data_IF_803875148648
#
_entry.id   IF_803875148648
#
_cell.length_a   1.000
_cell.length_b   1.000
_cell.length_c   1.000
_cell.angle_alpha   90.00
_cell.angle_beta   90.00
_cell.angle_gamma   90.00
#
_symmetry.space_group_name_H-M   'P 1'
#
loop_
_entity.id
_entity.type
_entity.pdbx_description
1 polymer ?
#
# COMPACT_ATOMS: atom_id res chain seq x y z
N UNK A 1 0.77 -40.16 -11.91
CA UNK A 1 1.32 -39.28 -12.32
C UNK A 1 0.04 -37.84 -11.67
N UNK A 2 0.78 -37.07 -11.14
CA UNK A 2 -0.44 -36.31 -10.57
C UNK A 2 0.04 -35.06 -11.82
N UNK A 3 -0.90 -34.65 -12.18
CA UNK A 3 -1.02 -33.15 -13.25
C UNK A 3 -0.52 -31.69 -12.51
N UNK A 4 0.01 -31.00 -13.03
CA UNK A 4 0.59 -29.96 -12.52
C UNK A 4 -0.73 -29.04 -12.89
N UNK A 5 -1.85 -28.86 -12.89
CA UNK A 5 -3.08 -28.33 -12.41
C UNK A 5 -3.41 -28.91 -11.24
N UNK A 6 -3.48 -29.71 -10.91
CA UNK A 6 -3.64 -30.66 -9.50
C UNK A 6 -2.39 -29.57 -8.75
N UNK A 7 -0.97 -29.75 -8.98
CA UNK A 7 -0.22 -29.48 -8.00
C UNK A 7 -0.25 -27.68 -7.95
N UNK A 8 -1.02 -26.81 -9.08
CA UNK A 8 -1.09 -25.50 -8.70
C UNK A 8 -2.77 -25.22 -8.38
N UNK A 9 -3.57 -25.83 -8.15
CA UNK A 9 -4.63 -25.76 -7.78
C UNK A 9 -4.93 -25.84 -6.17
N UNK A 10 -3.73 -27.32 -5.38
CA UNK A 10 -3.42 -27.74 -3.99
C UNK A 10 -2.45 -26.64 -3.37
N UNK A 11 -1.85 -26.33 -4.00
CA UNK A 11 -0.93 -24.85 -3.52
C UNK A 11 -1.78 -23.54 -3.48
N UNK A 12 -2.45 -23.37 -4.81
CA UNK A 12 -3.85 -22.37 -4.11
C UNK A 12 -4.81 -22.72 -3.01
N UNK A 13 -5.21 -23.55 -3.16
CA UNK A 13 -6.06 -23.90 -1.74
C UNK A 13 -5.34 -24.02 -0.52
N UNK A 14 -3.91 -24.68 -0.33
CA UNK A 14 -3.35 -24.27 0.63
C UNK A 14 -2.51 -22.83 1.24
N UNK A 15 -2.82 -21.77 0.23
CA UNK A 15 -2.06 -20.97 0.48
C UNK A 15 -3.02 -19.48 -0.09
N UNK A 16 -4.20 -20.08 0.03
CA UNK A 16 -5.10 -18.74 -0.38
C UNK A 16 -5.51 -17.90 0.32
N UNK A 17 -5.09 -17.66 1.29
CA UNK A 17 -5.45 -17.02 2.62
C UNK A 17 -4.16 -15.51 2.22
N UNK A 18 -3.35 -16.22 2.58
CA UNK A 18 -2.25 -15.30 1.53
C UNK A 18 -2.39 -14.54 0.59
N UNK A 19 -2.94 -15.68 -0.48
CA UNK A 19 -2.60 -14.81 -2.05
C UNK A 19 -4.10 -13.98 -1.84
N UNK A 20 -4.86 -14.16 -1.42
CA UNK A 20 -6.06 -13.24 -1.46
C UNK A 20 -5.90 -11.70 -0.56
N UNK A 21 -5.06 -11.93 0.50
CA UNK A 21 -4.56 -11.29 1.10
C UNK A 21 -3.59 -9.81 0.51
N UNK A 22 -2.95 -10.73 -0.77
CA UNK A 22 -2.17 -9.87 -1.27
C UNK A 22 -2.66 -9.17 -2.29
N UNK A 23 -3.64 -9.88 -3.01
CA UNK A 23 -4.71 -9.20 -3.82
C UNK A 23 -5.36 -8.33 -3.66
N UNK A 24 -6.05 -8.04 -2.26
CA UNK A 24 -6.65 -6.89 -1.78
C UNK A 24 -5.66 -5.95 -1.46
N UNK A 25 -4.04 -6.19 -1.00
CA UNK A 25 -3.22 -5.23 -0.80
C UNK A 25 -3.11 -4.05 -2.03
N UNK A 26 -2.95 -4.97 -3.02
CA UNK A 26 -2.67 -4.38 -4.23
C UNK A 26 -3.95 -3.30 -4.73
N UNK A 27 -4.97 -3.76 -4.66
CA UNK A 27 -6.24 -3.28 -4.86
C UNK A 27 -6.32 -1.51 -4.16
N UNK A 28 -6.12 -1.90 -2.82
CA UNK A 28 -5.90 -1.03 -2.00
C UNK A 28 -4.96 0.18 -2.51
N UNK A 29 -3.95 -0.11 -2.64
CA UNK A 29 -2.64 0.35 -3.38
C UNK A 29 -2.91 1.33 -4.56
N UNK A 30 -3.33 0.87 -5.71
CA UNK A 30 -4.56 1.49 -7.02
C UNK A 30 -5.09 1.88 -6.76
N UNK A 31 -5.66 2.23 -5.96
CA UNK A 31 -7.42 2.90 -5.29
C UNK A 31 -6.85 4.07 -4.83
N UNK A 32 -5.70 3.72 -4.01
CA UNK A 32 -4.77 5.05 -2.85
C UNK A 32 -4.07 6.06 -4.18
N UNK A 33 -3.53 5.42 -4.81
CA UNK A 33 -2.76 6.11 -5.88
C UNK A 33 -3.61 6.74 -6.40
N UNK A 34 -5.14 6.48 -7.30
CA UNK A 34 -5.42 7.58 -7.79
C UNK A 34 -6.32 8.07 -7.55
N UNK A 35 -6.84 8.35 -6.40
CA UNK A 35 -7.42 9.20 -5.18
C UNK A 35 -6.12 10.42 -4.84
N UNK A 36 -4.66 9.77 -4.64
CA UNK A 36 -3.70 10.82 -4.28
C UNK A 36 -3.75 12.31 -5.61
N UNK A 37 -3.70 11.50 -6.68
CA UNK A 37 -3.92 12.34 -8.02
C UNK A 37 -4.70 13.43 -7.50
N UNK A 38 -6.05 13.56 -7.57
CA UNK A 38 -6.97 14.20 -7.09
C UNK A 38 -6.61 14.99 -6.03
N UNK A 39 -5.91 14.51 -4.72
CA UNK A 39 -5.83 14.90 -3.88
C UNK A 39 -4.81 16.32 -3.99
N UNK A 40 -3.44 15.49 -4.18
CA UNK A 40 -2.74 16.66 -4.41
C UNK A 40 -2.71 17.95 -5.86
N UNK A 41 -3.59 17.03 -6.82
CA UNK A 41 -3.59 18.39 -7.87
C UNK A 41 -4.80 19.27 -7.22
N UNK A 42 -5.55 19.37 -6.05
CA UNK A 42 -6.57 19.99 -5.63
C UNK A 42 -6.43 20.74 -4.30
N UNK A 43 -5.01 20.15 -4.10
CA UNK A 43 -4.55 20.59 -2.89
C UNK A 43 -3.11 22.05 -3.14
N UNK A 44 -2.95 22.12 -4.50
CA UNK A 44 -1.83 22.62 -5.02
C UNK A 44 -2.39 23.78 -5.69
N UNK A 45 -3.87 23.30 -6.05
CA UNK A 45 -4.49 24.63 -6.78
C UNK A 45 -5.11 25.19 -5.03
N UNK A 46 -5.51 24.48 -3.82
CA UNK A 46 -6.09 25.85 -2.78
C UNK A 46 -5.18 26.55 -1.90
N UNK A 47 -4.02 25.51 -2.18
CA UNK A 47 -2.26 26.31 -1.49
C UNK A 47 -1.54 27.00 -2.06
N UNK A 48 -1.55 27.61 -2.42
CA UNK A 48 -0.90 28.05 -3.38
C UNK A 48 0.84 28.44 -2.67
N UNK A 49 1.99 27.61 -3.27
CA UNK A 49 3.36 27.11 -2.08
C UNK A 49 3.15 26.65 -1.06
N UNK A 50 2.42 26.85 -0.68
CA UNK A 50 2.52 25.75 1.35
C UNK A 50 2.80 24.13 1.08
N UNK A 51 3.90 24.38 0.37
CA UNK A 51 4.27 22.96 0.25
C UNK A 51 4.54 21.90 1.49
N UNK A 52 4.79 22.61 2.37
CA UNK A 52 4.70 21.49 3.52
C UNK A 52 2.95 21.03 4.17
N UNK A 53 2.26 22.04 3.53
CA UNK A 53 0.69 22.39 4.00
C UNK A 53 0.30 20.71 3.10
N UNK A 54 0.59 21.18 1.62
CA UNK A 54 -0.03 20.02 0.54
C UNK A 54 0.66 19.01 0.65
N UNK A 55 1.50 18.68 0.97
CA UNK A 55 2.59 17.41 1.51
C UNK A 55 1.80 16.71 2.58
N UNK A 56 1.46 17.07 3.29
CA UNK A 56 0.90 17.01 4.50
C UNK A 56 -0.27 16.32 4.45
N UNK A 57 -1.43 16.92 3.64
CA UNK A 57 -2.82 16.69 3.53
C UNK A 57 -2.62 15.09 2.36
N UNK A 58 -1.75 15.48 1.52
CA UNK A 58 -1.08 13.86 0.71
C UNK A 58 -1.09 12.39 1.73
N UNK A 59 -0.33 12.75 2.51
CA UNK A 59 0.37 11.87 3.50
C UNK A 59 -0.76 11.16 3.94
N UNK A 60 -1.64 12.28 4.70
CA UNK A 60 -2.76 12.26 5.66
C UNK A 60 -4.29 11.15 5.02
N UNK A 61 -3.88 11.59 3.89
CA UNK A 61 -5.01 11.53 3.09
C UNK A 61 -4.75 9.80 2.09
N UNK A 62 -3.48 9.58 1.84
CA UNK A 62 -3.04 8.45 1.98
C UNK A 62 -3.00 7.33 2.67
N UNK A 63 -2.57 7.78 3.84
CA UNK A 63 -2.93 6.34 5.11
C UNK A 63 -4.31 6.38 4.95
N UNK A 64 -5.27 7.49 5.28
CA UNK A 64 -6.67 7.24 5.59
C UNK A 64 -7.55 5.74 4.66
N UNK A 65 -7.19 6.82 3.32
CA UNK A 65 -7.72 6.40 1.93
C UNK A 65 -7.02 4.39 1.76
N UNK A 66 -5.94 4.39 2.13
CA UNK A 66 -5.13 3.22 1.92
C UNK A 66 -5.69 1.97 3.34
N UNK A 67 -5.71 2.64 4.63
CA UNK A 67 -6.16 1.63 5.21
C UNK A 67 -7.50 1.35 5.42
N UNK A 68 -8.78 2.32 4.75
CA UNK A 68 -10.09 2.10 5.17
C UNK A 68 -10.24 1.26 4.34
N UNK A 69 -10.09 1.54 2.60
CA UNK A 69 -9.75 0.90 1.31
C UNK A 69 -9.54 -1.21 2.08
N UNK A 70 -8.24 -1.16 2.69
CA UNK A 70 -8.01 -2.40 2.93
C UNK A 70 -8.65 -3.21 3.72
N UNK A 71 -9.34 -2.49 5.18
CA UNK A 71 -10.07 -2.97 5.94
C UNK A 71 -11.15 -3.75 5.31
N UNK A 72 -11.68 -2.83 4.63
CA UNK A 72 -13.15 -3.10 4.12
C UNK A 72 -13.25 -4.49 3.62
N UNK A 73 -11.89 -4.34 2.20
CA UNK A 73 -11.67 -5.70 1.51
C UNK A 73 -11.47 -6.56 1.89
N UNK A 74 -10.77 -6.39 3.57
CA UNK A 74 -10.24 -7.66 3.95
C UNK A 74 -11.55 -7.81 4.95
N UNK A 75 -12.31 -7.09 5.57
CA UNK A 75 -13.84 -7.46 6.31
C UNK A 75 -14.78 -8.17 5.22
N UNK A 76 -14.84 -7.71 4.01
CA UNK A 76 -15.45 -8.37 2.92
C UNK A 76 -15.36 -9.86 3.22
N UNK A 77 -14.16 -9.87 2.54
CA UNK A 77 -13.43 -11.38 2.35
C UNK A 77 -13.68 -12.58 3.81
N UNK A 78 -13.23 -11.76 4.87
CA UNK A 78 -13.60 -12.59 6.07
C UNK A 78 -15.22 -13.05 6.15
N UNK A 79 -16.38 -12.30 5.59
CA UNK A 79 -17.72 -12.44 6.24
C UNK A 79 -18.09 -13.63 5.02
N UNK A 80 -17.12 -13.49 3.80
CA UNK A 80 -17.47 -14.34 2.59
C UNK A 80 -17.09 -15.54 3.01
N UNK A 81 -15.82 -15.82 3.60
CA UNK A 81 -15.44 -17.03 3.72
C UNK A 81 -15.11 -17.48 5.05
N UNK A 82 -16.32 -17.16 6.19
CA UNK A 82 -16.15 -17.75 7.28
C UNK A 82 -14.77 -18.21 7.82
N UNK A 83 -13.55 -17.14 7.73
CA UNK A 83 -12.36 -17.78 7.79
C UNK A 83 -11.40 -17.04 9.17
N UNK A 84 -11.45 -17.81 10.28
CA UNK A 84 -10.90 -16.95 11.75
C UNK A 84 -9.60 -16.97 11.01
N UNK A 85 -9.42 -15.41 11.12
CA UNK A 85 -7.79 -14.52 11.25
C UNK A 85 -6.92 -15.51 12.21
N UNK A 86 -6.32 -16.37 11.65
CA UNK A 86 -5.28 -17.24 12.35
C UNK A 86 -4.24 -16.07 12.48
N UNK A 87 -3.33 -16.90 13.67
CA UNK A 87 -2.71 -15.84 14.49
C UNK A 87 -1.07 -15.52 13.49
N UNK A 88 -1.09 -16.29 12.37
CA UNK A 88 -0.34 -15.85 10.86
C UNK A 88 -0.52 -14.98 10.28
N UNK A 89 -2.02 -14.07 10.60
CA UNK A 89 -2.43 -12.84 10.02
C UNK A 89 -1.71 -11.88 10.48
N UNK A 90 -1.67 -11.40 12.30
CA UNK A 90 -1.15 -11.08 12.72
C UNK A 90 0.74 -10.70 12.50
N UNK A 91 1.16 -11.60 12.46
CA UNK A 91 2.54 -11.22 12.11
C UNK A 91 2.83 -10.49 10.90
N UNK A 92 1.95 -11.13 9.85
CA UNK A 92 1.47 -10.05 8.37
C UNK A 92 1.55 -8.80 8.53
N UNK A 93 0.01 -8.43 9.61
CA UNK A 93 -0.49 -7.34 9.74
C UNK A 93 1.42 -6.10 10.19
N UNK A 94 1.85 -6.72 11.24
CA UNK A 94 2.88 -5.82 11.60
C UNK A 94 3.86 -5.84 10.84
N UNK A 95 4.03 -6.26 10.25
CA UNK A 95 5.26 -6.37 9.05
C UNK A 95 4.73 -5.64 7.38
N UNK A 96 3.44 -5.20 7.53
CA UNK A 96 2.75 -4.07 6.49
C UNK A 96 2.94 -3.24 7.52
N UNK A 97 2.81 -3.08 8.29
CA UNK A 97 2.35 -1.47 9.50
C UNK A 97 4.06 -0.96 10.04
N UNK A 98 5.06 -1.89 9.90
CA UNK A 98 6.42 -1.08 9.72
C UNK A 98 6.55 -0.52 8.50
N UNK A 99 6.15 -1.42 7.36
CA UNK A 99 6.37 -1.02 5.96
C UNK A 99 5.80 0.47 5.27
N UNK A 100 4.24 0.41 5.98
CA UNK A 100 3.89 1.88 6.20
C UNK A 100 4.28 3.05 6.66
N UNK A 101 4.50 2.49 7.92
CA UNK A 101 5.41 3.79 8.01
C UNK A 101 6.42 4.49 7.18
N UNK A 102 7.72 3.29 6.49
CA UNK A 102 8.22 3.85 5.93
C UNK A 102 7.67 4.35 4.31
N UNK A 103 6.82 3.74 3.70
CA UNK A 103 5.70 4.33 2.97
C UNK A 103 5.61 5.80 3.11
N UNK A 104 4.98 6.63 4.40
CA UNK A 104 4.70 7.63 4.86
C UNK A 104 5.70 8.77 5.07
N UNK A 105 7.02 8.37 5.33
CA UNK A 105 8.33 8.59 5.30
C UNK A 105 8.51 9.27 4.05
N UNK A 106 8.78 8.37 3.18
CA UNK A 106 9.03 8.41 1.87
C UNK A 106 8.47 9.48 0.97
N UNK A 107 6.52 9.09 1.04
CA UNK A 107 5.67 10.16 0.48
C UNK A 107 6.02 11.48 1.08
N UNK A 108 6.00 11.61 2.14
CA UNK A 108 5.95 13.30 2.62
C UNK A 108 7.27 13.84 2.40
N UNK A 109 8.36 13.15 2.66
CA UNK A 109 9.80 13.86 2.00
C UNK A 109 10.02 14.10 0.67
N UNK A 110 9.62 12.94 -0.04
CA UNK A 110 9.39 13.10 -1.55
C UNK A 110 8.96 14.42 -2.36
N UNK A 111 7.25 14.35 -1.92
CA UNK A 111 6.76 14.99 -2.26
C UNK A 111 7.16 16.47 -1.78
N UNK A 112 7.49 16.78 -0.83
CA UNK A 112 7.90 18.36 -0.63
C UNK A 112 9.14 18.47 -0.82
N UNK A 113 10.04 17.78 -1.28
CA UNK A 113 11.28 17.72 -1.88
C UNK A 113 11.08 18.16 -3.32
N UNK A 114 9.94 17.43 -4.19
CA UNK A 114 9.68 17.61 -6.03
C UNK A 114 9.00 18.55 -5.46
N UNK A 115 8.06 19.30 -4.87
CA UNK A 115 7.51 20.64 -5.29
C UNK A 115 8.39 21.61 -4.79
N UNK A 116 8.95 21.01 -4.15
CA UNK A 116 10.49 22.97 -4.07
C UNK A 116 11.50 22.86 -5.36
N UNK A 117 11.85 21.71 -5.39
CA UNK A 117 13.50 21.22 -6.52
C UNK A 117 12.79 21.22 -7.71
N UNK A 118 11.26 20.65 -8.20
CA UNK A 118 11.72 20.22 -9.45
C UNK A 118 10.20 20.83 -9.99
N UNK A 119 10.52 21.02 -11.19
CA UNK A 119 9.42 22.37 -11.86
C UNK A 119 8.51 21.19 -12.55
N UNK A 120 7.76 20.43 -12.17
CA UNK A 120 6.93 19.35 -12.02
C UNK A 120 5.49 19.92 -12.38
N UNK A 121 4.60 19.59 -12.79
CA UNK A 121 3.07 19.39 -12.15
C UNK A 121 2.85 18.74 -11.44
N UNK A 122 1.71 19.39 -10.13
CA UNK A 122 0.84 18.47 -9.34
C UNK A 122 0.98 17.29 -9.34
N UNK A 123 0.13 16.54 -10.64
CA UNK A 123 0.00 15.69 -11.04
C UNK A 123 1.02 14.63 -11.16
N UNK A 124 2.05 14.90 -12.15
CA UNK A 124 3.13 14.44 -12.12
C UNK A 124 3.87 14.27 -10.77
N UNK A 125 4.20 15.28 -9.98
CA UNK A 125 4.48 15.10 -8.75
C UNK A 125 3.99 13.71 -7.99
N UNK A 126 2.42 13.92 -7.70
CA UNK A 126 1.70 12.70 -7.15
C UNK A 126 2.02 11.43 -7.83
N UNK A 127 2.13 10.90 -8.95
CA UNK A 127 2.23 10.11 -9.76
C UNK A 127 4.04 9.61 -9.50
N UNK A 128 4.82 10.14 -9.15
CA UNK A 128 6.20 10.10 -8.91
C UNK A 128 6.50 9.93 -7.44
N UNK A 129 5.75 10.48 -6.98
CA UNK A 129 6.23 10.04 -5.18
C UNK A 129 5.54 9.22 -4.45
N UNK A 130 4.53 8.97 -4.97
CA UNK A 130 3.82 7.39 -4.69
C UNK A 130 4.14 6.27 -5.40
N UNK A 131 4.85 6.00 -6.74
CA UNK A 131 5.65 5.44 -7.24
C UNK A 131 6.41 4.78 -6.37
N UNK A 132 7.67 5.87 -6.14
CA UNK A 132 8.63 5.73 -5.21
C UNK A 132 8.55 5.28 -3.79
N UNK A 133 7.39 5.74 -3.19
CA UNK A 133 6.91 5.57 -1.62
C UNK A 133 6.65 3.86 -1.95
N UNK A 134 5.96 3.39 -2.68
CA UNK A 134 5.86 2.24 -3.43
C UNK A 134 6.37 1.38 -3.39
N UNK A 135 7.84 1.65 -3.81
CA UNK A 135 8.88 1.14 -4.10
C UNK A 135 9.46 0.37 -3.34
N UNK A 136 10.06 2.10 -2.02
CA UNK A 136 10.02 1.41 -0.96
C UNK A 136 9.46 0.82 0.07
N UNK A 137 8.31 0.84 -0.24
CA UNK A 137 7.24 -0.19 0.80
C UNK A 137 7.37 -1.45 0.67
N UNK A 138 7.58 -1.61 -0.75
CA UNK A 138 7.83 -2.94 -1.14
C UNK A 138 9.26 -3.67 -0.92
N UNK A 139 10.31 -3.48 -0.92
CA UNK A 139 11.45 -3.20 -0.38
C UNK A 139 11.05 -3.61 1.27
N UNK A 140 11.19 -2.92 1.89
CA UNK A 140 10.98 -3.04 2.94
C UNK A 140 10.19 -3.91 3.34
N UNK A 141 9.03 -4.31 3.11
CA UNK A 141 7.84 -5.18 3.17
C UNK A 141 8.65 -6.43 3.10
N UNK A 142 9.47 -6.54 1.67
CA UNK A 142 10.25 -8.00 1.58
C UNK A 142 11.41 -8.33 2.17
N UNK A 143 12.17 -7.47 2.82
CA UNK A 143 13.02 -7.56 4.01
C UNK A 143 12.75 -8.29 5.60
N UNK A 144 11.37 -7.55 5.50
CA UNK A 144 10.64 -7.77 7.14
C UNK A 144 10.08 -9.12 7.16
N UNK A 145 9.43 -9.36 5.72
CA UNK A 145 8.87 -10.60 5.77
C UNK A 145 10.04 -12.09 5.53
N UNK A 146 11.40 -11.97 5.33
CA UNK A 146 12.39 -12.42 5.39
C UNK A 146 12.92 -12.48 6.94
N UNK A 147 13.22 -11.70 7.30
CA UNK A 147 13.37 -11.58 8.92
C UNK A 147 12.60 -12.29 9.55
N UNK A 148 11.57 -12.13 9.59
CA UNK A 148 9.76 -12.58 10.50
C UNK A 148 10.04 -14.01 10.22
N UNK A 149 10.42 -14.82 9.07
CA UNK A 149 10.21 -16.46 8.73
C UNK A 149 8.90 -16.84 8.21
N UNK A 150 8.28 -15.23 7.69
CA UNK A 150 6.84 -15.90 7.53
C UNK A 150 6.81 -16.57 5.85
N UNK A 151 8.13 -16.61 5.39
CA UNK A 151 8.17 -17.21 4.42
C UNK A 151 9.22 -18.23 4.10
N UNK A 152 9.08 -19.28 5.40
CA UNK A 152 10.00 -20.08 5.09
C UNK A 152 8.69 -21.34 5.85
#
# INVERSE_FOLDING_TARGET
MMSIFCLIKEFYTKNRNFINYNKNLVISAIITAIVDIVIVTLSALTFIENYLLISSISLVADFITFNSIFVILLYRDNIIKKERLRQDSMKFLTTLGVAEISYLITKFLTTYLFFQLIKFDSAQISISTTALAWICYIVISNILAKRTKILT
#
